data_IF_799315705898
#
_entry.id   IF_799315705898
#
_cell.length_a   1.000
_cell.length_b   1.000
_cell.length_c   1.000
_cell.angle_alpha   90.00
_cell.angle_beta   90.00
_cell.angle_gamma   90.00
#
_symmetry.space_group_name_H-M   'P 1'
#
loop_
_entity.id
_entity.type
_entity.pdbx_description
1 polymer ?
#
# COMPACT_ATOMS: atom_id res chain seq x y z
N UNK A 1 -18.99 10.37 -27.32
CA UNK A 1 -19.53 11.03 -26.40
C UNK A 1 -19.95 10.00 -25.38
N UNK A 2 -21.38 8.70 -25.62
CA UNK A 2 -21.72 8.13 -24.67
C UNK A 2 -20.44 7.80 -23.61
N UNK A 3 -19.43 7.60 -23.95
CA UNK A 3 -18.45 6.87 -23.19
C UNK A 3 -17.52 7.61 -22.08
N UNK A 4 -17.70 8.63 -22.99
CA UNK A 4 -17.09 10.57 -22.00
C UNK A 4 -18.29 10.54 -20.41
N UNK A 5 -19.40 10.37 -21.15
CA UNK A 5 -20.79 10.87 -20.01
C UNK A 5 -20.48 9.79 -19.13
N UNK A 6 -20.50 8.47 -19.36
CA UNK A 6 -20.71 7.23 -18.51
C UNK A 6 -19.49 7.17 -17.53
N UNK A 7 -18.19 7.66 -17.94
CA UNK A 7 -16.88 7.81 -17.01
C UNK A 7 -17.43 8.88 -16.34
N UNK A 8 -17.61 10.11 -16.78
CA UNK A 8 -17.59 11.60 -16.21
C UNK A 8 -18.43 10.89 -15.33
N UNK A 9 -19.68 10.30 -15.30
CA UNK A 9 -20.62 9.95 -13.95
C UNK A 9 -20.03 9.32 -13.12
N UNK A 10 -18.83 8.09 -13.02
CA UNK A 10 -18.73 7.59 -12.66
C UNK A 10 -17.52 7.77 -11.44
N UNK A 11 -17.05 8.81 -12.31
CA UNK A 11 -15.62 9.31 -11.83
C UNK A 11 -16.47 10.80 -10.74
N UNK A 12 -17.60 10.97 -10.96
CA UNK A 12 -17.99 12.38 -9.70
C UNK A 12 -18.87 11.38 -8.70
N UNK A 13 -19.51 10.11 -9.18
CA UNK A 13 -19.94 9.65 -8.09
C UNK A 13 -19.15 9.01 -7.10
N UNK A 14 -17.61 8.41 -7.56
CA UNK A 14 -16.63 7.72 -6.55
C UNK A 14 -16.08 9.44 -5.80
N UNK A 15 -16.00 10.37 -6.93
CA UNK A 15 -15.32 11.50 -6.05
C UNK A 15 -16.36 11.62 -4.38
N UNK A 16 -17.76 11.90 -5.08
CA UNK A 16 -18.44 11.69 -3.80
C UNK A 16 -18.74 11.20 -2.76
N UNK A 17 -18.19 9.55 -3.13
CA UNK A 17 -17.93 8.80 -2.00
C UNK A 17 -16.63 8.98 -1.69
N UNK A 18 -15.68 9.38 -1.81
CA UNK A 18 -14.19 9.32 -1.20
C UNK A 18 -14.22 10.62 -0.60
N UNK A 19 -14.86 11.64 -1.14
CA UNK A 19 -15.36 12.72 0.02
C UNK A 19 -15.49 12.52 1.04
N UNK A 20 -16.66 12.21 1.20
CA UNK A 20 -17.61 11.82 2.33
C UNK A 20 -17.31 10.36 3.36
N UNK A 21 -16.76 9.79 2.84
CA UNK A 21 -15.46 8.64 3.55
C UNK A 21 -14.31 9.00 4.38
N UNK A 22 -13.98 8.02 5.56
CA UNK A 22 -12.78 7.88 5.91
C UNK A 22 -11.56 8.22 5.12
N UNK A 23 -10.76 9.27 5.42
CA UNK A 23 -9.61 8.89 4.57
C UNK A 23 -8.56 8.38 5.84
N UNK A 24 -7.45 7.01 4.75
CA UNK A 24 -6.60 7.14 5.93
C UNK A 24 -4.82 7.41 5.64
N UNK A 25 -4.58 8.10 6.28
CA UNK A 25 -3.35 8.78 6.12
C UNK A 25 -2.27 8.15 7.01
N UNK A 26 -1.52 7.44 6.58
CA UNK A 26 -0.57 6.47 7.16
C UNK A 26 0.57 7.61 7.69
N UNK A 27 0.81 7.60 8.93
CA UNK A 27 1.96 8.19 9.46
C UNK A 27 3.30 8.17 8.78
N UNK A 28 3.97 6.85 8.43
CA UNK A 28 4.84 6.68 7.67
C UNK A 28 4.71 7.60 5.57
N UNK A 29 3.44 7.77 5.80
CA UNK A 29 3.15 8.50 4.32
C UNK A 29 3.85 10.45 4.49
N UNK A 30 4.15 10.55 5.72
CA UNK A 30 4.31 11.68 5.69
C UNK A 30 5.65 12.03 6.41
N UNK A 31 5.90 11.00 7.73
CA UNK A 31 7.34 11.07 8.46
C UNK A 31 8.24 10.77 7.91
N UNK A 32 8.71 9.88 6.69
CA UNK A 32 9.35 9.31 6.08
C UNK A 32 10.34 11.04 5.18
N UNK A 33 8.80 11.35 4.11
CA UNK A 33 9.16 12.32 3.70
C UNK A 33 9.89 13.69 4.46
N UNK A 34 9.51 13.91 5.49
CA UNK A 34 9.37 14.81 6.10
C UNK A 34 10.75 14.86 6.72
N UNK A 35 11.26 13.56 7.75
CA UNK A 35 12.61 13.22 7.50
C UNK A 35 13.84 13.34 6.47
N UNK A 36 13.65 12.44 5.68
CA UNK A 36 14.18 12.60 4.22
C UNK A 36 14.64 14.30 3.54
N UNK A 37 13.68 14.53 3.77
CA UNK A 37 13.58 16.83 3.13
C UNK A 37 14.42 17.29 4.40
N UNK A 38 15.13 16.73 5.99
CA UNK A 38 15.46 17.40 6.52
C UNK A 38 17.19 16.59 6.66
N UNK A 39 17.38 15.63 5.70
CA UNK A 39 18.22 15.43 5.71
C UNK A 39 19.14 14.08 6.22
N UNK A 40 18.21 13.60 6.50
CA UNK A 40 17.62 11.97 7.41
C UNK A 40 18.39 10.95 6.44
N UNK A 41 18.90 10.06 6.36
CA UNK A 41 19.67 8.78 5.11
C UNK A 41 18.62 8.00 5.44
N UNK A 42 17.42 7.77 4.35
CA UNK A 42 16.86 6.40 3.86
C UNK A 42 17.91 5.01 4.38
N UNK A 43 17.09 4.38 5.38
CA UNK A 43 17.74 2.75 5.16
C UNK A 43 19.18 3.07 6.76
N UNK A 44 19.88 4.46 7.00
CA UNK A 44 20.37 4.24 8.20
C UNK A 44 19.70 5.24 8.87
N UNK A 45 18.99 6.25 8.73
CA UNK A 45 18.75 7.09 9.93
C UNK A 45 17.17 6.91 9.65
N UNK A 46 16.83 6.31 8.63
CA UNK A 46 15.25 5.97 8.57
C UNK A 46 15.41 5.05 8.08
N UNK A 47 14.62 3.97 9.46
CA UNK A 47 14.22 2.35 8.98
C UNK A 47 12.97 2.39 8.23
N UNK A 48 13.58 1.87 7.29
CA UNK A 48 12.14 1.25 6.12
C UNK A 48 12.26 0.65 5.18
N UNK A 49 11.52 -0.51 5.02
CA UNK A 49 11.73 -1.67 4.54
C UNK A 49 10.97 -1.91 2.54
N UNK A 50 10.84 -0.80 2.56
CA UNK A 50 10.41 -0.42 1.11
C UNK A 50 11.39 0.36 0.06
N UNK A 51 11.45 -0.01 -1.11
CA UNK A 51 11.93 0.90 -2.26
C UNK A 51 11.86 2.13 -2.22
N UNK A 52 12.58 3.23 -2.51
CA UNK A 52 12.92 4.31 -2.11
C UNK A 52 11.47 5.23 -3.00
N UNK A 53 10.89 4.71 -4.11
CA UNK A 53 10.70 5.60 -4.71
C UNK A 53 9.18 6.19 -4.48
N UNK A 54 8.28 5.68 -4.07
CA UNK A 54 7.23 6.34 -3.44
C UNK A 54 8.06 7.51 -1.70
N UNK A 55 8.53 7.53 -1.14
CA UNK A 55 9.17 8.26 -0.19
C UNK A 55 9.52 9.28 -1.22
N UNK A 56 10.56 9.35 -1.93
CA UNK A 56 10.89 10.40 -2.84
C UNK A 56 9.82 11.20 -3.18
N UNK A 57 8.93 10.60 -4.23
CA UNK A 57 7.85 11.30 -4.46
C UNK A 57 6.72 12.33 -3.76
N UNK A 58 6.98 11.34 -2.19
CA UNK A 58 5.75 11.77 -1.19
C UNK A 58 7.05 13.13 -0.87
N UNK A 59 8.30 12.92 -0.80
CA UNK A 59 9.20 14.12 -0.19
C UNK A 59 8.96 15.15 -0.52
N UNK A 60 9.02 15.44 -2.58
CA UNK A 60 8.90 16.04 -3.17
C UNK A 60 7.36 17.01 -2.77
N UNK A 61 6.28 16.00 -2.96
CA UNK A 61 4.78 16.70 -2.74
C UNK A 61 4.90 17.15 -1.16
N UNK A 62 5.83 16.95 -0.06
CA UNK A 62 5.76 17.33 1.50
C UNK A 62 6.29 18.84 0.91
N UNK A 63 7.59 18.78 0.29
CA UNK A 63 8.63 19.82 0.32
C UNK A 63 7.69 21.33 -0.51
N UNK A 64 6.67 21.07 -1.51
CA UNK A 64 5.64 21.95 -1.83
C UNK A 64 4.96 22.23 -1.74
N UNK A 65 3.94 21.46 -0.91
CA UNK A 65 2.50 21.58 -0.22
C UNK A 65 2.81 21.37 1.29
N UNK A 66 4.06 21.07 1.86
CA UNK A 66 3.64 20.60 3.21
C UNK A 66 3.08 19.09 3.23
N UNK A 67 3.22 18.96 5.09
CA UNK A 67 2.82 17.74 5.24
C UNK A 67 1.57 17.23 5.97
N UNK A 68 0.56 18.48 5.79
CA UNK A 68 -0.94 18.66 6.26
C UNK A 68 -1.86 17.43 5.17
N UNK A 69 -3.02 16.84 5.61
CA UNK A 69 -3.08 15.73 5.06
C UNK A 69 -3.78 16.22 3.68
N UNK A 70 -4.39 17.19 3.12
CA UNK A 70 -5.11 17.57 1.90
C UNK A 70 -4.19 17.49 0.89
N UNK A 71 -2.86 17.76 0.78
CA UNK A 71 -1.98 17.28 -0.36
C UNK A 71 -2.19 15.71 -1.06
N UNK A 72 -2.51 14.89 0.39
CA UNK A 72 -1.99 13.49 0.23
C UNK A 72 -3.33 12.79 0.00
N UNK A 73 -4.29 13.41 0.18
CA UNK A 73 -5.94 13.12 -0.09
C UNK A 73 -6.23 13.41 -2.08
N UNK A 74 -5.46 14.42 -2.39
CA UNK A 74 -5.45 14.69 -3.57
C UNK A 74 -4.98 14.23 -4.32
N UNK A 75 -3.25 13.82 -4.27
CA UNK A 75 -2.67 12.45 -5.01
C UNK A 75 -3.53 11.31 -4.84
N UNK A 76 -4.11 10.63 -3.85
CA UNK A 76 -4.89 9.50 -3.10
C UNK A 76 -6.06 9.53 -4.36
N UNK A 77 -6.93 10.33 -4.45
CA UNK A 77 -8.08 10.51 -5.13
C UNK A 77 -7.67 10.90 -6.76
N UNK A 78 -6.72 11.11 -7.21
CA UNK A 78 -6.05 11.55 -8.22
C UNK A 78 -5.62 9.70 -8.87
N UNK A 79 -5.15 9.24 -7.89
CA UNK A 79 -4.46 7.83 -8.25
C UNK A 79 -6.13 6.66 -8.48
N UNK A 80 -6.96 6.94 -7.72
CA UNK A 80 -8.28 6.23 -7.69
C UNK A 80 -9.04 6.58 -8.92
N UNK A 81 -8.94 7.80 -9.01
CA UNK A 81 -9.83 8.22 -10.34
C UNK A 81 -8.92 7.25 -11.45
N UNK A 82 -7.79 7.48 -11.50
CA UNK A 82 -7.28 7.04 -12.96
C UNK A 82 -7.70 5.47 -12.74
N UNK A 83 -7.38 4.89 -11.86
CA UNK A 83 -7.82 3.28 -11.65
C UNK A 83 -9.57 3.22 -12.10
N UNK A 84 -9.83 4.07 -11.86
CA UNK A 84 -11.47 3.86 -12.67
C UNK A 84 -11.40 3.85 -13.87
N UNK A 85 -10.50 4.74 -14.69
CA UNK A 85 -10.90 5.41 -15.71
C UNK A 85 -9.68 4.18 -16.60
N UNK A 86 -8.72 3.37 -16.02
CA UNK A 86 -7.97 2.69 -16.65
C UNK A 86 -9.06 1.39 -16.42
N UNK A 87 -10.02 0.76 -15.33
CA UNK A 87 -10.63 -0.24 -15.29
C UNK A 87 -11.72 -0.10 -16.31
N UNK A 88 -12.56 0.73 -16.71
CA UNK A 88 -13.57 0.93 -17.54
C UNK A 88 -13.29 0.78 -18.88
N UNK A 89 -12.14 1.73 -19.18
CA UNK A 89 -10.88 1.27 -20.72
C UNK A 89 -11.13 0.22 -20.79
N UNK A 90 -10.20 -0.82 -19.66
CA UNK A 90 -9.48 -2.35 -20.08
C UNK A 90 -10.45 -2.98 -20.07
N UNK A 91 -11.88 -2.91 -19.42
CA UNK A 91 -13.32 -3.58 -19.44
C UNK A 91 -13.77 -3.80 -20.73
N UNK A 92 -13.80 -1.99 -20.91
CA UNK A 92 -14.53 -2.57 -22.53
C UNK A 92 -13.91 -2.94 -23.47
N UNK A 93 -12.06 -2.77 -23.68
CA UNK A 93 -12.13 -3.74 -24.39
C UNK A 93 -11.74 -5.05 -24.51
N UNK A 94 -11.90 -5.60 -23.69
CA UNK A 94 -12.01 -6.71 -23.02
C UNK A 94 -13.59 -7.62 -23.88
N UNK A 95 -14.70 -6.35 -23.25
CA UNK A 95 -15.96 -7.28 -23.37
C UNK A 95 -16.92 -6.49 -24.71
N UNK A 96 -15.94 -5.25 -25.46
CA UNK A 96 -16.52 -4.52 -26.27
C UNK A 96 -17.87 -3.88 -25.94
N UNK A 97 -18.37 -3.88 -25.16
CA UNK A 97 -19.82 -3.32 -24.52
C UNK A 97 -19.55 -2.18 -23.21
N UNK A 98 -19.81 -0.84 -23.67
CA UNK A 98 -19.71 -0.02 -22.49
C UNK A 98 -20.50 -0.36 -21.06
N UNK A 99 -22.00 -0.63 -21.36
CA UNK A 99 -22.88 -0.99 -20.10
C UNK A 99 -22.00 -2.14 -19.39
N UNK A 100 -20.84 -3.27 -19.76
CA UNK A 100 -20.51 -4.04 -19.19
C UNK A 100 -19.38 -3.16 -18.51
N UNK A 101 -18.46 -2.54 -19.30
CA UNK A 101 -17.16 -1.56 -18.55
C UNK A 101 -18.15 -0.54 -17.33
N UNK A 102 -19.12 0.10 -17.73
CA UNK A 102 -19.59 0.93 -16.29
C UNK A 102 -20.12 -0.26 -15.30
N UNK A 103 -20.59 -1.35 -15.53
CA UNK A 103 -20.81 -2.44 -14.24
C UNK A 103 -19.62 -2.53 -13.70
N UNK A 104 -18.46 -3.20 -14.70
CA UNK A 104 -16.76 -3.48 -13.97
C UNK A 104 -16.48 -2.43 -13.34
N UNK A 105 -16.43 -1.35 -13.50
CA UNK A 105 -16.18 0.20 -12.59
C UNK A 105 -16.62 0.43 -11.58
N UNK A 106 -17.87 0.44 -11.56
CA UNK A 106 -18.80 0.78 -10.81
C UNK A 106 -19.47 -0.49 -9.41
N UNK A 107 -18.67 -1.69 -9.96
CA UNK A 107 -17.89 -3.02 -8.75
C UNK A 107 -16.92 -2.45 -8.21
N UNK A 108 -16.27 -2.28 -8.64
CA UNK A 108 -14.52 -1.60 -8.20
C UNK A 108 -14.87 -0.11 -7.20
N UNK A 109 -15.69 1.05 -7.19
CA UNK A 109 -16.12 1.65 -6.75
C UNK A 109 -16.69 1.51 -5.40
N UNK A 110 -17.82 0.74 -6.09
CA UNK A 110 -18.81 -0.11 -4.61
C UNK A 110 -17.74 -0.92 -3.48
N UNK A 111 -16.61 -1.54 -4.04
CA UNK A 111 -16.01 -1.82 -2.88
C UNK A 111 -14.47 -1.02 -2.70
N UNK A 112 -14.45 0.22 -3.16
CA UNK A 112 -13.34 1.06 -2.44
C UNK A 112 -13.20 1.13 -0.77
N UNK A 113 -14.18 1.96 -0.54
CA UNK A 113 -14.23 1.84 0.84
C UNK A 113 -14.00 0.79 1.63
N UNK A 114 -14.49 -0.34 1.53
CA UNK A 114 -14.50 -1.73 2.36
C UNK A 114 -13.31 -2.30 1.96
N UNK A 115 -12.28 -1.97 1.19
CA UNK A 115 -10.74 -2.35 1.25
C UNK A 115 -10.10 -1.34 0.94
N UNK A 116 -10.34 -0.27 1.98
CA UNK A 116 -9.51 0.70 2.16
C UNK A 116 -8.61 1.61 1.08
N UNK A 117 -9.50 1.42 0.00
CA UNK A 117 -9.04 1.82 -1.20
C UNK A 117 -8.73 4.13 -1.15
N UNK A 118 -9.49 4.19 -0.20
CA UNK A 118 -9.81 5.77 0.72
C UNK A 118 -8.41 5.32 1.28
N UNK A 119 -7.15 5.67 1.34
CA UNK A 119 -6.00 5.43 1.96
C UNK A 119 -4.83 5.49 1.05
N UNK A 120 -3.73 6.69 1.82
CA UNK A 120 -2.30 6.74 1.27
C UNK A 120 -1.78 5.17 1.59
N UNK A 121 -1.10 4.32 0.12
CA UNK A 121 -0.37 3.20 0.81
C UNK A 121 -0.11 2.81 -0.63
N UNK A 122 1.21 1.87 -0.22
CA UNK A 122 1.81 1.49 -1.46
C UNK A 122 0.93 0.77 -2.62
N UNK A 123 0.54 -0.11 -2.16
CA UNK A 123 -0.75 -0.70 -3.05
C UNK A 123 -1.45 -0.37 -3.79
N UNK A 124 -2.44 1.12 -3.10
CA UNK A 124 -2.88 2.20 -3.95
C UNK A 124 -2.26 2.45 -5.12
N UNK A 125 -0.87 3.03 -4.89
CA UNK A 125 -0.10 3.89 -5.89
C UNK A 125 0.41 2.87 -6.78
N UNK A 126 0.68 1.66 -6.54
CA UNK A 126 1.22 0.63 -7.53
C UNK A 126 -0.30 0.11 -8.75
N UNK A 127 -1.25 0.39 -8.21
CA UNK A 127 -2.36 0.02 -8.61
C UNK A 127 -2.91 0.13 -10.28
N UNK A 128 -2.11 1.28 -10.77
CA UNK A 128 -2.45 1.63 -12.25
C UNK A 128 -1.55 1.06 -12.71
N UNK A 129 -0.30 0.74 -12.23
CA UNK A 129 0.68 0.17 -13.12
C UNK A 129 0.27 -1.57 -13.26
N UNK A 130 0.22 -1.80 -12.56
CA UNK A 130 -0.78 -3.36 -12.13
C UNK A 130 -1.34 -3.59 -13.53
N UNK A 131 -2.60 -2.52 -13.44
CA UNK A 131 -3.86 -2.48 -14.76
C UNK A 131 -3.04 -2.61 -15.33
N UNK A 132 -2.02 -1.10 -15.67
CA UNK A 132 -1.27 -1.10 -17.67
C UNK A 132 -0.53 -2.60 -17.64
N UNK A 133 -0.15 -2.96 -16.48
CA UNK A 133 0.71 -4.48 -17.20
C UNK A 133 0.50 -5.38 -17.33
N UNK A 134 -0.91 -5.66 -16.85
CA UNK A 134 -2.21 -6.53 -16.96
C UNK A 134 -2.72 -6.24 -18.41
N UNK A 135 -2.82 -4.86 -18.57
CA UNK A 135 -3.58 -4.65 -20.09
C UNK A 135 -2.41 -5.28 -20.95
N UNK A 136 -1.25 -4.68 -21.12
CA UNK A 136 -0.29 -4.88 -21.88
C UNK A 136 -0.12 -6.44 -22.55
N UNK A 137 0.01 -7.16 -21.33
CA UNK A 137 -0.11 -8.61 -21.21
C UNK A 137 -1.48 -9.21 -21.83
N UNK A 138 -2.64 -8.72 -21.60
CA UNK A 138 -4.05 -9.21 -22.01
C UNK A 138 -3.74 -8.75 -23.82
N UNK A 139 -3.16 -7.72 -23.99
CA UNK A 139 -3.23 -6.78 -25.39
C UNK A 139 -2.24 -8.05 -26.16
N UNK A 140 -0.93 -8.56 -25.35
CA UNK A 140 -0.24 -9.63 -26.28
C UNK A 140 -0.63 -10.70 -26.30
N UNK A 141 -1.66 -11.01 -25.46
CA UNK A 141 -1.94 -12.76 -25.79
C UNK A 141 -3.53 -12.77 -26.81
N UNK A 142 -3.98 -11.25 -27.20
CA UNK A 142 -4.73 -11.24 -28.07
C UNK A 142 -3.91 -11.26 -29.85
N UNK A 143 -3.25 -10.51 -30.15
CA UNK A 143 -2.73 -10.21 -31.07
C UNK A 143 -1.28 -10.24 -31.31
N UNK A 144 -0.74 -10.42 -30.24
CA UNK A 144 0.95 -10.64 -30.40
C UNK A 144 1.72 -9.81 -30.29
N UNK A 145 2.87 -9.31 -31.19
CA UNK A 145 3.61 -8.27 -30.82
C UNK A 145 4.93 -7.65 -29.50
N UNK A 146 5.79 -8.31 -29.88
CA UNK A 146 7.00 -8.58 -28.23
C UNK A 146 6.71 -6.94 -27.44
N UNK A 147 7.12 -5.86 -28.77
CA UNK A 147 6.84 -4.63 -27.51
C UNK A 147 5.48 -4.23 -26.50
N UNK A 148 4.54 -5.23 -26.71
CA UNK A 148 3.12 -5.48 -25.85
C UNK A 148 3.87 -5.35 -24.83
N UNK A 149 4.64 -6.74 -25.00
CA UNK A 149 5.13 -7.72 -23.59
C UNK A 149 6.10 -7.02 -22.71
N UNK A 150 7.41 -6.14 -23.67
CA UNK A 150 7.82 -5.53 -23.21
C UNK A 150 7.30 -4.26 -22.20
N UNK A 151 6.08 -3.58 -22.78
CA UNK A 151 5.72 -2.38 -21.96
C UNK A 151 5.08 -3.21 -20.75
N UNK A 152 4.42 -4.11 -20.86
CA UNK A 152 3.88 -4.76 -19.83
C UNK A 152 5.01 -5.31 -18.48
N UNK A 153 5.97 -5.81 -18.70
CA UNK A 153 7.36 -6.00 -17.98
C UNK A 153 8.06 -4.34 -17.33
N UNK A 154 8.02 -3.23 -18.04
CA UNK A 154 8.20 -2.22 -17.90
C UNK A 154 7.18 -1.84 -16.81
N UNK A 155 6.09 -1.79 -17.15
CA UNK A 155 4.89 -1.27 -15.65
C UNK A 155 5.39 -2.20 -14.36
N UNK A 156 5.58 -3.44 -14.91
CA UNK A 156 5.52 -4.30 -13.24
C UNK A 156 6.91 -3.67 -12.26
N UNK A 157 8.19 -3.79 -13.59
CA UNK A 157 9.07 -2.88 -13.07
C UNK A 157 9.23 -1.92 -12.32
N UNK A 158 8.44 -0.86 -12.74
CA UNK A 158 8.34 0.66 -12.19
C UNK A 158 7.14 0.20 -10.48
N UNK A 159 6.28 -0.61 -11.16
CA UNK A 159 5.08 -1.10 -9.75
C UNK A 159 6.30 -1.80 -8.70
N UNK A 160 7.37 -2.46 -8.99
CA UNK A 160 7.70 -3.16 -8.04
C UNK A 160 9.40 -1.72 -7.52
N UNK A 161 9.25 -0.97 -7.61
CA UNK A 161 10.38 -0.22 -7.58
C UNK A 161 9.83 1.40 -6.62
N UNK A 162 8.18 0.68 -6.55
CA UNK A 162 7.09 1.30 -5.83
C UNK A 162 6.88 0.02 -4.33
N UNK A 163 6.67 -0.99 -4.49
CA UNK A 163 6.70 -2.17 -3.66
C UNK A 163 6.91 -3.24 -4.15
N UNK A 164 7.95 -4.00 -3.87
CA UNK A 164 8.28 -5.49 -3.97
C UNK A 164 7.73 -6.25 -4.44
N UNK A 165 6.25 -6.73 -3.85
CA UNK A 165 5.33 -7.02 -4.53
C UNK A 165 4.99 -7.30 -5.78
N UNK A 166 5.03 -6.66 -6.22
CA UNK A 166 4.61 -6.80 -8.37
C UNK A 166 5.46 -7.53 -8.66
N UNK A 167 6.88 -7.90 -8.03
CA UNK A 167 7.42 -9.70 -8.17
C UNK A 167 6.95 -10.82 -8.80
N UNK A 168 5.62 -10.86 -7.46
CA UNK A 168 4.45 -11.75 -7.86
C UNK A 168 3.86 -11.84 -9.26
N UNK A 169 3.67 -10.56 -9.47
CA UNK A 169 2.88 -10.12 -11.07
C UNK A 169 3.68 -10.77 -12.29
N UNK A 170 5.18 -10.70 -12.08
CA UNK A 170 6.58 -10.90 -13.25
C UNK A 170 6.15 -12.35 -12.99
N UNK A 171 6.46 -12.83 -11.73
CA UNK A 171 6.22 -14.83 -11.66
C UNK A 171 5.21 -14.82 -12.60
N UNK A 172 3.99 -15.13 -12.30
CA UNK A 172 2.72 -15.09 -13.01
C UNK A 172 2.60 -15.15 -14.31
N UNK A 173 3.29 -14.11 -14.84
CA UNK A 173 3.63 -13.63 -16.23
C UNK A 173 4.51 -14.46 -17.03
N UNK A 174 5.96 -14.66 -16.27
CA UNK A 174 6.50 -15.59 -16.75
C UNK A 174 5.92 -17.16 -16.96
N UNK A 175 5.46 -17.68 -15.89
CA UNK A 175 5.13 -19.02 -15.59
C UNK A 175 4.11 -19.33 -16.72
N UNK A 176 2.99 -17.99 -16.96
CA UNK A 176 2.39 -18.29 -18.32
C UNK A 176 2.58 -18.60 -19.73
N UNK A 177 3.16 -17.64 -19.82
CA UNK A 177 4.57 -17.19 -20.85
C UNK A 177 5.31 -18.93 -21.09
N UNK A 178 5.93 -19.18 -20.04
CA UNK A 178 6.35 -20.53 -20.21
C UNK A 178 5.77 -22.05 -20.71
N UNK A 179 3.96 -21.60 -20.04
CA UNK A 179 3.37 -22.63 -20.38
C UNK A 179 2.86 -22.34 -21.54
N UNK A 180 2.87 -21.55 -22.15
CA UNK A 180 1.69 -21.41 -23.34
C UNK A 180 2.62 -21.36 -24.70
N UNK A 181 3.44 -20.66 -24.78
CA UNK A 181 4.58 -20.46 -25.67
C UNK A 181 5.81 -21.44 -26.23
N UNK A 182 6.05 -22.35 -25.12
CA UNK A 182 7.15 -23.72 -25.05
C UNK A 182 7.50 -24.06 -26.58
N UNK A 183 6.39 -23.60 -27.04
CA UNK A 183 6.74 -24.03 -29.15
C UNK A 183 7.16 -23.06 -29.90
N UNK A 184 7.02 -22.06 -28.98
CA UNK A 184 6.72 -20.47 -30.30
C UNK A 184 8.31 -19.33 -29.89
N UNK A 185 9.06 -19.24 -31.23
CA UNK A 185 9.84 -18.59 -31.06
C UNK A 185 10.31 -17.14 -30.33
N UNK A 186 9.07 -16.55 -29.55
CA UNK A 186 9.16 -15.69 -28.73
C UNK A 186 9.51 -15.44 -27.69
N UNK A 187 10.18 -17.19 -26.80
CA UNK A 187 10.81 -16.98 -25.56
C UNK A 187 12.44 -17.39 -26.11
N UNK A 188 13.07 -16.84 -26.66
CA UNK A 188 14.22 -17.46 -27.12
C UNK A 188 15.16 -16.16 -25.59
N UNK A 189 16.39 -16.38 -25.87
CA UNK A 189 17.25 -16.00 -24.79
C UNK A 189 17.57 -14.66 -24.70
N UNK A 190 17.31 -14.08 -25.94
CA UNK A 190 17.65 -12.61 -26.57
C UNK A 190 16.42 -11.48 -25.63
N UNK A 191 14.97 -12.55 -26.05
CA UNK A 191 13.54 -11.81 -25.94
C UNK A 191 13.60 -12.03 -24.12
N UNK A 192 13.83 -13.19 -23.71
CA UNK A 192 13.83 -13.06 -22.13
C UNK A 192 15.16 -11.99 -21.60
N UNK A 193 16.32 -12.03 -22.23
CA UNK A 193 17.04 -10.22 -21.45
C UNK A 193 16.57 -9.48 -21.98
N UNK A 194 16.15 -9.08 -22.58
CA UNK A 194 15.35 -8.18 -23.16
C UNK A 194 13.92 -7.28 -22.40
N UNK A 195 13.40 -8.66 -21.86
CA UNK A 195 12.13 -8.33 -20.66
C UNK A 195 12.57 -8.26 -19.43
N UNK A 196 14.11 -8.59 -18.88
CA UNK A 196 14.55 -8.47 -17.63
C UNK A 196 15.15 -6.80 -17.92
N UNK A 197 15.71 -5.98 -19.04
CA UNK A 197 16.23 -5.22 -19.06
C UNK A 197 15.71 -3.73 -18.69
N UNK A 198 14.47 -3.77 -18.49
CA UNK A 198 14.15 -2.67 -17.30
C UNK A 198 14.92 -2.79 -16.16
N UNK A 199 14.20 -3.94 -15.56
CA UNK A 199 14.65 -4.25 -14.01
C UNK A 199 15.71 -3.89 -13.85
N UNK A 200 16.88 -4.53 -14.78
CA UNK A 200 18.07 -4.87 -14.70
C UNK A 200 18.71 -3.13 -14.86
N UNK A 201 18.11 -2.63 -15.34
CA UNK A 201 18.53 -1.49 -14.93
C UNK A 201 18.47 -0.41 -14.32
N UNK A 202 16.81 -0.13 -14.03
CA UNK A 202 16.78 0.25 -12.37
C UNK A 202 17.50 -0.06 -11.38
N UNK A 203 17.34 -1.74 -11.35
CA UNK A 203 18.77 -2.42 -9.81
C UNK A 203 19.61 -2.00 -9.45
N UNK A 204 20.12 -1.60 -10.97
CA UNK A 204 21.47 -0.58 -11.05
C UNK A 204 21.77 0.16 -11.30
N UNK A 205 21.04 1.23 -11.23
CA UNK A 205 20.96 2.66 -10.79
C UNK A 205 21.00 2.84 -9.21
N UNK A 206 19.80 2.12 -8.85
CA UNK A 206 19.66 1.91 -7.25
C UNK A 206 21.17 1.04 -6.32
N UNK A 207 21.60 0.39 -7.08
CA UNK A 207 22.83 -0.30 -6.67
C UNK A 207 24.00 0.60 -6.32
N UNK A 208 23.98 1.32 -7.58
CA UNK A 208 25.27 2.22 -7.50
C UNK A 208 25.31 3.43 -7.13
N UNK A 209 23.61 3.86 -6.81
CA UNK A 209 23.74 4.95 -6.18
C UNK A 209 23.80 4.59 -4.52
N UNK A 210 23.12 3.43 -3.79
CA UNK A 210 23.22 3.36 -2.47
C UNK A 210 25.02 2.92 -2.21
N UNK A 211 25.97 2.04 -3.15
CA UNK A 211 26.96 1.84 -3.16
C UNK A 211 27.91 3.29 -3.48
N UNK A 212 27.48 4.68 -3.18
CA UNK A 212 28.27 6.08 -3.88
C UNK A 212 27.78 6.19 -2.42
N UNK A 213 26.28 6.51 -2.02
CA UNK A 213 26.47 7.46 -0.57
C UNK A 213 26.91 6.19 0.52
N UNK A 214 27.52 4.80 0.27
CA UNK A 214 27.70 3.83 1.05
C UNK A 214 26.57 3.47 2.54
N UNK A 215 25.71 3.24 1.38
CA UNK A 215 24.44 3.19 2.31
C UNK A 215 24.19 1.36 1.47
N UNK A 216 24.33 0.71 0.65
CA UNK A 216 24.27 -0.77 0.17
C UNK A 216 23.74 -1.47 1.31
N UNK A 217 24.77 -1.84 1.95
CA UNK A 217 24.50 -2.78 3.17
C UNK A 217 23.15 -2.85 3.93
N UNK A 218 22.96 -1.16 4.29
CA UNK A 218 21.54 -1.04 4.89
C UNK A 218 20.60 -1.41 4.10
N UNK A 219 20.73 -0.85 2.76
CA UNK A 219 19.56 -0.52 1.71
C UNK A 219 19.24 -2.23 1.11
N UNK A 220 19.99 -2.94 1.46
CA UNK A 220 20.19 -4.68 0.77
C UNK A 220 19.25 -5.13 2.11
N UNK A 221 19.77 -4.77 3.17
CA UNK A 221 19.03 -5.38 4.33
C UNK A 221 17.57 -4.96 4.15
N UNK A 222 17.22 -4.03 4.31
CA UNK A 222 16.13 -3.54 4.52
C UNK A 222 15.08 -3.65 3.44
N UNK A 223 15.59 -3.31 1.93
CA UNK A 223 14.65 -3.83 0.84
C UNK A 223 14.54 -5.25 0.71
N UNK A 224 15.38 -6.13 0.98
CA UNK A 224 15.90 -7.82 -0.03
C UNK A 224 15.55 -8.57 1.31
N UNK A 225 16.70 -8.71 2.28
CA UNK A 225 17.02 -8.92 3.29
C UNK A 225 15.80 -9.15 4.23
N UNK A 226 15.87 -8.38 5.12
CA UNK A 226 14.34 -8.44 6.22
C UNK A 226 13.07 -8.84 5.44
N UNK A 227 12.41 -8.46 4.16
CA UNK A 227 11.27 -9.11 3.74
C UNK A 227 10.99 -10.12 3.44
N UNK A 228 12.26 -10.83 3.47
CA UNK A 228 12.52 -12.15 2.61
C UNK A 228 12.66 -13.42 3.45
N UNK A 229 13.47 -12.64 4.37
CA UNK A 229 14.17 -13.94 5.37
C UNK A 229 13.79 -13.64 7.07
N UNK A 230 14.22 -12.17 7.02
CA UNK A 230 13.89 -11.73 8.84
C UNK A 230 12.53 -11.19 8.88
N UNK A 231 12.05 -10.83 8.74
CA UNK A 231 10.26 -10.24 8.54
C UNK A 231 9.38 -11.70 9.21
N UNK A 232 9.55 -12.51 8.59
CA UNK A 232 9.09 -13.92 8.69
C UNK A 232 8.94 -14.99 9.99
N UNK A 233 10.23 -14.49 10.87
CA UNK A 233 10.66 -14.64 12.79
C UNK A 233 10.60 -13.90 13.21
N UNK A 234 9.91 -12.65 12.69
CA UNK A 234 8.92 -11.22 13.82
C UNK A 234 8.19 -11.58 14.76
N UNK A 235 7.57 -11.63 15.69
CA UNK A 235 7.19 -11.66 16.78
C UNK A 235 5.78 -10.47 16.07
N UNK A 236 4.46 -11.15 15.92
CA UNK A 236 3.50 -10.48 15.12
C UNK A 236 3.64 -10.14 14.13
N UNK A 237 4.45 -10.20 13.22
CA UNK A 237 4.80 -9.81 11.75
C UNK A 237 3.42 -10.74 10.94
N UNK A 238 3.40 -11.72 11.02
CA UNK A 238 2.66 -12.36 10.65
C UNK A 238 1.51 -12.54 10.39
N UNK A 239 0.61 -12.43 9.65
CA UNK A 239 -1.04 -11.84 9.99
C UNK A 239 -1.87 -12.81 8.84
N UNK A 240 -2.08 -13.71 9.65
CA UNK A 240 -3.09 -14.68 8.53
C UNK A 240 -4.71 -14.03 8.75
N UNK A 241 -5.39 -13.96 7.88
CA UNK A 241 -6.63 -13.69 7.42
C UNK A 241 -7.93 -14.57 8.52
N UNK A 242 -8.85 -13.85 9.22
CA UNK A 242 -9.92 -14.38 10.24
C UNK A 242 -10.46 -14.85 8.80
N UNK A 243 -11.82 -15.95 9.66
CA UNK A 243 -12.79 -16.60 8.81
C UNK A 243 -13.47 -15.66 8.16
N UNK A 244 -13.65 -14.21 8.71
CA UNK A 244 -14.60 -13.48 8.33
C UNK A 244 -13.73 -12.89 7.01
N UNK A 245 -12.36 -12.49 7.36
CA UNK A 245 -11.67 -12.03 5.69
C UNK A 245 -11.53 -13.21 4.63
N UNK A 246 -11.65 -14.45 5.33
CA UNK A 246 -11.47 -15.51 4.13
C UNK A 246 -13.10 -15.47 2.98
N UNK A 247 -13.94 -14.98 3.96
CA UNK A 247 -15.57 -15.05 3.94
C UNK A 247 -15.45 -14.38 2.47
N UNK A 248 -15.12 -13.25 3.04
CA UNK A 248 -15.01 -12.09 1.92
C UNK A 248 -14.00 -12.31 0.72
N UNK A 249 -12.70 -12.81 0.74
CA UNK A 249 -12.25 -13.17 -0.44
C UNK A 249 -12.67 -14.25 -1.38
N UNK A 250 -13.19 -14.87 -0.85
CA UNK A 250 -14.00 -16.70 -1.02
C UNK A 250 -14.60 -16.20 -2.60
N UNK A 251 -15.80 -14.72 -1.76
CA UNK A 251 -17.26 -14.40 -2.25
C UNK A 251 -16.96 -13.64 -2.99
N UNK A 252 -15.36 -12.47 -3.58
CA UNK A 252 -14.85 -11.97 -4.57
C UNK A 252 -14.73 -13.18 -5.71
N UNK A 253 -13.38 -14.01 -5.30
CA UNK A 253 -13.06 -14.94 -6.10
C UNK A 253 -14.40 -16.26 -6.67
N UNK A 254 -15.94 -15.77 -6.01
CA UNK A 254 -16.90 -16.98 -6.87
C UNK A 254 -17.16 -16.38 -7.76
N UNK A 255 -17.28 -14.92 -7.82
CA UNK A 255 -17.74 -14.08 -9.04
C UNK A 255 -17.23 -14.44 -10.12
N UNK A 256 -16.10 -14.94 -10.21
CA UNK A 256 -15.08 -15.19 -11.15
C UNK A 256 -15.15 -16.60 -11.79
N UNK A 257 -16.06 -17.30 -10.88
CA UNK A 257 -16.49 -19.09 -11.26
C UNK A 257 -16.84 -18.58 -13.00
N UNK A 258 -17.59 -18.20 -13.35
CA UNK A 258 -18.07 -18.41 -15.34
C UNK A 258 -16.83 -17.94 -15.73
N UNK A 259 -15.89 -17.21 -15.81
CA UNK A 259 -14.53 -17.01 -16.31
C UNK A 259 -13.50 -17.77 -16.11
N UNK A 260 -13.51 -18.89 -14.87
CA UNK A 260 -12.83 -19.88 -14.96
C UNK A 260 -13.15 -21.01 -15.96
N UNK A 261 -14.30 -21.28 -15.89
CA UNK A 261 -14.93 -22.26 -17.02
C UNK A 261 -14.76 -21.98 -18.33
N UNK A 262 -14.35 -20.45 -18.50
CA UNK A 262 -14.59 -20.39 -19.61
C UNK A 262 -13.50 -20.85 -20.89
N UNK A 263 -14.41 -21.24 -22.33
CA UNK A 263 -13.00 -22.13 -23.13
C UNK A 263 -11.81 -21.27 -23.88
N UNK A 264 -12.37 -19.81 -23.34
CA UNK A 264 -10.72 -18.84 -23.82
C UNK A 264 -10.38 -18.89 -23.08
N UNK A 265 -9.04 -19.10 -22.70
CA UNK A 265 -7.93 -19.35 -22.18
C UNK A 265 -7.42 -17.48 -21.83
N UNK A 266 -7.45 -16.99 -22.29
CA UNK A 266 -7.09 -15.58 -22.30
C UNK A 266 -7.92 -14.66 -21.28
N UNK A 267 -9.44 -15.17 -21.42
CA UNK A 267 -9.80 -14.88 -20.45
C UNK A 267 -9.66 -15.28 -19.06
N UNK A 268 -9.19 -16.59 -18.84
CA UNK A 268 -8.99 -17.51 -17.54
C UNK A 268 -7.81 -16.73 -17.01
N UNK A 269 -6.30 -15.83 -17.67
CA UNK A 269 -5.71 -15.08 -17.15
C UNK A 269 -6.25 -14.01 -16.05
N UNK A 270 -7.48 -13.68 -16.20
CA UNK A 270 -7.78 -12.54 -15.48
C UNK A 270 -8.06 -12.55 -13.79
N UNK A 271 -8.70 -13.87 -13.82
CA UNK A 271 -8.79 -14.38 -11.90
C UNK A 271 -7.70 -14.57 -11.88
N UNK A 272 -6.67 -15.25 -12.24
CA UNK A 272 -5.88 -16.18 -11.70
C UNK A 272 -4.66 -15.01 -11.83
N UNK A 273 -4.67 -14.05 -12.44
CA UNK A 273 -3.37 -12.37 -11.90
C UNK A 273 -4.48 -12.12 -11.04
N UNK A 274 -5.56 -12.11 -10.92
CA UNK A 274 -5.96 -11.33 -9.31
C UNK A 274 -5.61 -12.41 -8.21
N UNK A 275 -5.51 -14.12 -8.03
CA UNK A 275 -5.05 -15.11 -7.32
C UNK A 275 -3.59 -14.63 -6.83
N UNK A 276 -2.71 -14.56 -8.29
CA UNK A 276 -1.29 -14.21 -8.02
C UNK A 276 -1.42 -12.71 -7.30
N UNK A 277 -2.08 -11.70 -7.06
CA UNK A 277 -2.30 -10.51 -6.77
C UNK A 277 -2.46 -10.55 -5.27
N UNK A 278 -3.28 -11.68 -4.85
CA UNK A 278 -3.41 -11.99 -3.62
C UNK A 278 -2.39 -12.16 -2.81
N UNK A 279 -0.94 -12.53 -3.40
CA UNK A 279 -0.32 -12.95 -2.65
C UNK A 279 0.53 -11.41 -2.05
N UNK A 280 0.41 -10.28 -2.67
CA UNK A 280 1.04 -9.11 -1.76
C UNK A 280 0.02 -8.81 -0.75
N UNK A 281 -0.63 -9.54 0.04
CA UNK A 281 -1.22 -9.22 1.03
C UNK A 281 -0.86 -10.77 2.33
N UNK A 282 0.59 -11.13 1.49
CA UNK A 282 1.67 -12.27 2.36
C UNK A 282 3.24 -11.44 2.57
N UNK A 283 3.37 -11.29 3.77
CA UNK A 283 2.94 -12.24 4.97
C UNK A 283 2.15 -11.59 5.64
N UNK A 284 2.00 -10.45 5.56
CA UNK A 284 0.39 -9.64 6.52
C UNK A 284 -0.89 -9.38 6.22
N UNK A 285 -1.57 -9.95 6.05
CA UNK A 285 -3.19 -9.80 5.49
C UNK A 285 -3.79 -8.31 6.34
N UNK A 286 -3.89 -7.79 5.10
CA UNK A 286 -5.05 -6.25 5.63
C UNK A 286 -6.03 -6.31 3.96
N UNK A 287 -6.99 -6.04 4.05
CA UNK A 287 -7.78 -5.49 3.16
C UNK A 287 -6.78 -4.34 1.56
N UNK A 288 -6.48 -3.60 2.38
CA UNK A 288 -5.40 -2.82 1.52
C UNK A 288 -4.64 -3.33 0.74
N UNK A 289 -4.00 -3.84 1.01
CA UNK A 289 -2.71 -5.09 0.31
C UNK A 289 -3.70 -6.16 -0.83
N UNK A 290 -4.89 -5.96 -1.10
CA UNK A 290 -5.86 -6.47 -2.19
C UNK A 290 -6.58 -5.54 -2.84
N UNK A 291 -5.82 -4.41 -3.24
CA UNK A 291 -6.40 -3.55 -3.98
C UNK A 291 -5.84 -3.60 -5.24
N UNK A 292 -4.39 -3.80 -6.12
CA UNK A 292 -4.29 -4.42 -7.00
C UNK A 292 -5.15 -5.70 -7.55
N UNK A 293 -5.58 -6.64 -6.37
CA UNK A 293 -6.30 -7.74 -6.70
C UNK A 293 -7.47 -7.67 -7.63
N UNK A 294 -8.63 -6.70 -6.39
CA UNK A 294 -9.84 -6.11 -6.98
C UNK A 294 -10.18 -5.76 -7.90
N UNK A 295 -9.07 -4.81 -8.20
CA UNK A 295 -9.05 -3.85 -9.40
C UNK A 295 -9.08 -4.76 -10.54
N UNK A 296 -7.92 -5.84 -10.30
CA UNK A 296 -8.00 -6.79 -11.62
C UNK A 296 -9.55 -7.69 -11.72
N UNK A 297 -9.90 -8.36 -10.83
CA UNK A 297 -11.27 -9.31 -10.21
C UNK A 297 -12.43 -8.42 -10.88
N UNK A 298 -12.67 -6.93 -10.81
CA UNK A 298 -13.30 -6.36 -11.17
C UNK A 298 -13.86 -6.22 -13.01
N UNK A 299 -12.22 -6.53 -13.79
CA UNK A 299 -12.67 -6.74 -15.03
C UNK A 299 -12.96 -8.57 -15.13
N UNK A 300 -13.07 -9.23 -14.42
CA UNK A 300 -13.55 -10.94 -13.74
C UNK A 300 -15.26 -10.48 -13.96
N UNK A 301 -15.60 -9.87 -12.98
CA UNK A 301 -16.77 -9.40 -12.66
C UNK A 301 -17.67 -9.15 -13.79
N UNK A 302 -17.28 -7.89 -14.93
CA UNK A 302 -17.50 -7.98 -16.08
C UNK A 302 -17.95 -9.27 -17.14
N UNK A 303 -16.64 -9.87 -17.04
CA UNK A 303 -17.29 -10.96 -18.01
C UNK A 303 -17.55 -12.22 -17.24
N UNK A 304 -17.89 -12.33 -16.19
CA UNK A 304 -18.93 -12.91 -15.71
C UNK A 304 -20.34 -13.10 -15.71
N UNK A 305 -20.83 -11.55 -15.40
CA UNK A 305 -21.84 -11.27 -16.00
C UNK A 305 -22.25 -11.86 -16.91
N UNK A 306 -21.39 -11.18 -18.58
CA UNK A 306 -21.92 -11.68 -19.99
C UNK A 306 -21.87 -13.36 -19.55
N UNK A 307 -21.41 -14.17 -19.02
CA UNK A 307 -21.73 -15.80 -19.01
C UNK A 307 -22.28 -16.15 -17.99
N UNK A 308 -23.06 -15.50 -17.25
CA UNK A 308 -23.56 -15.82 -15.78
C UNK A 308 -25.04 -16.62 -16.01
N UNK A 309 -25.83 -16.21 -17.53
CA UNK A 309 -27.04 -16.95 -18.15
C UNK A 309 -26.46 -18.17 -18.72
N UNK A 310 -25.49 -18.67 -18.98
CA UNK A 310 -25.04 -20.01 -19.37
C UNK A 310 -25.02 -20.44 -18.05
N UNK A 311 -24.44 -20.08 -17.07
CA UNK A 311 -24.08 -20.96 -15.72
C UNK A 311 -25.31 -22.08 -15.32
N UNK A 312 -25.11 -22.78 -14.78
CA UNK A 312 -26.28 -24.01 -14.15
C UNK A 312 -26.39 -23.56 -12.86
N UNK A 313 -27.85 -24.10 -12.53
CA UNK A 313 -28.55 -23.25 -11.60
C UNK A 313 -27.84 -23.14 -10.06
N UNK A 314 -26.80 -24.14 -9.71
CA UNK A 314 -26.02 -24.24 -8.43
C UNK A 314 -24.41 -22.76 -8.22
N UNK A 315 -23.99 -22.89 -10.14
CA UNK A 315 -22.90 -21.65 -9.95
C UNK A 315 -23.48 -20.43 -9.89
N UNK A 316 -25.48 -20.15 -10.43
CA UNK A 316 -25.96 -19.02 -10.05
C UNK A 316 -26.43 -18.50 -8.50
N UNK A 317 -26.54 -19.71 -7.71
CA UNK A 317 -27.19 -19.41 -6.45
C UNK A 317 -25.90 -19.07 -6.05
N UNK A 318 -24.30 -19.68 -5.78
CA UNK A 318 -23.26 -19.02 -5.14
C UNK A 318 -23.14 -18.02 -5.72
N UNK A 319 -23.43 -17.44 -7.14
CA UNK A 319 -22.61 -16.38 -7.70
C UNK A 319 -23.80 -15.38 -6.50
N UNK A 320 -24.71 -15.35 -6.83
CA UNK A 320 -25.59 -14.38 -6.10
C UNK A 320 -25.46 -14.01 -4.23
N UNK A 321 -25.48 -15.33 -4.21
CA UNK A 321 -25.19 -15.48 -2.63
C UNK A 321 -24.18 -14.67 -2.29
N UNK A 322 -22.69 -14.74 -3.41
CA UNK A 322 -21.55 -13.74 -2.76
C UNK A 322 -21.54 -12.44 -3.47
N UNK A 323 -22.80 -12.30 -4.46
CA UNK A 323 -23.24 -10.47 -4.36
C UNK A 323 -24.03 -10.03 -3.43
N UNK A 324 -24.73 -11.05 -2.64
CA UNK A 324 -25.56 -10.52 -1.56
C UNK A 324 -24.79 -10.46 -0.07
N UNK A 325 -24.07 -11.34 0.11
CA UNK A 325 -22.74 -10.98 0.82
C UNK A 325 -22.12 -9.89 0.71
N UNK A 326 -21.39 -9.81 -0.47
CA UNK A 326 -20.81 -8.58 -0.53
C UNK A 326 -21.32 -7.22 -0.06
N UNK A 327 -22.30 -7.35 -1.12
CA UNK A 327 -23.13 -6.15 -1.08
C UNK A 327 -23.54 -5.29 0.96
N UNK A 328 -23.81 -6.46 1.72
CA UNK A 328 -24.22 -6.05 2.94
C UNK A 328 -23.04 -5.84 3.59
N UNK A 329 -21.76 -6.83 3.48
CA UNK A 329 -20.58 -6.28 3.87
C UNK A 329 -20.04 -5.04 3.76
N UNK A 330 -20.01 -4.45 2.15
CA UNK A 330 -19.98 -3.15 1.93
C UNK A 330 -20.97 -1.98 2.38
N UNK A 331 -22.76 -2.31 2.21
CA UNK A 331 -23.34 -1.53 3.05
C UNK A 331 -22.69 -1.26 4.91
N UNK A 332 -22.41 -2.08 5.27
CA UNK A 332 -21.87 -1.99 6.94
C UNK A 332 -21.04 -1.05 6.96
N UNK A 333 -19.92 -1.25 6.25
CA UNK A 333 -18.45 -0.63 6.30
C UNK A 333 -18.14 0.64 5.92
N UNK A 334 -19.77 0.82 4.29
CA UNK A 334 -19.82 2.19 4.24
C UNK A 334 -20.21 2.62 5.28
N UNK A 335 -21.41 2.60 6.37
CA UNK A 335 -21.83 2.97 7.76
C UNK A 335 -21.27 3.45 8.06
N UNK A 336 -20.25 2.68 8.68
CA UNK A 336 -19.00 2.74 9.68
C UNK A 336 -18.41 3.70 9.51
N UNK A 337 -17.82 3.57 8.53
CA UNK A 337 -16.38 4.91 7.66
C UNK A 337 -17.25 5.97 6.89
N UNK A 338 -18.95 6.45 6.86
CA UNK A 338 -19.32 7.46 6.37
C UNK A 338 -18.98 8.89 7.55
N UNK A 339 -18.67 10.05 6.47
CA UNK A 339 -18.29 11.49 7.14
C UNK A 339 -16.90 11.55 6.74
N UNK A 340 -16.24 12.68 6.69
CA UNK A 340 -14.91 13.12 6.49
C UNK A 340 -14.01 13.51 8.01
N UNK A 341 -13.38 12.45 7.31
CA UNK A 341 -12.27 11.94 8.76
C UNK A 341 -11.28 11.79 8.22
N UNK A 342 -9.73 12.01 8.75
CA UNK A 342 -8.68 11.41 7.99
C UNK A 342 -7.74 10.91 9.80
N UNK A 343 -8.13 9.72 9.29
CA UNK A 343 -7.47 8.56 10.47
C UNK A 343 -6.19 8.84 10.51
N UNK A 344 -5.49 8.69 11.87
CA UNK A 344 -4.13 9.24 12.43
C UNK A 344 -4.07 11.08 12.30
N UNK A 345 -4.93 11.60 12.06
CA UNK A 345 -4.91 12.91 12.17
C UNK A 345 -5.91 13.61 12.40
N UNK A 346 -6.41 13.03 13.74
CA UNK A 346 -7.63 13.42 14.53
C UNK A 346 -7.26 14.83 15.30
N UNK A 347 -8.16 15.68 15.96
CA UNK A 347 -8.50 17.16 16.15
C UNK A 347 -7.14 17.17 16.98
N UNK A 348 -6.85 16.00 18.30
CA UNK A 348 -6.06 15.90 19.39
C UNK A 348 -4.78 16.32 18.78
N UNK A 349 -4.40 15.56 17.47
CA UNK A 349 -3.00 15.24 17.09
C UNK A 349 -3.07 16.98 16.68
N UNK A 350 -3.39 17.30 15.79
CA UNK A 350 -3.09 18.73 15.69
C UNK A 350 -3.08 19.65 16.87
N UNK A 351 -3.55 19.67 17.77
CA UNK A 351 -3.42 20.41 19.37
C UNK A 351 -2.31 20.07 19.71
N UNK A 352 -1.87 18.84 19.91
CA UNK A 352 -0.20 18.62 20.79
C UNK A 352 0.32 18.88 19.51
N UNK A 353 0.38 18.75 18.25
CA UNK A 353 1.20 19.66 17.53
C UNK A 353 1.28 21.09 17.38
N UNK A 354 0.30 21.94 17.77
CA UNK A 354 0.84 23.63 17.89
C UNK A 354 1.19 23.65 19.60
N UNK A 355 0.77 22.83 20.22
CA UNK A 355 1.44 22.61 22.06
C UNK A 355 3.05 22.69 21.50
N UNK A 356 3.23 21.55 20.99
CA UNK A 356 4.76 21.30 20.84
C UNK A 356 5.48 22.09 19.71
N UNK A 357 4.75 22.87 19.21
CA UNK A 357 5.59 24.10 17.74
C UNK A 357 5.59 25.61 18.60
N UNK A 358 4.45 26.01 19.55
CA UNK A 358 4.59 26.95 20.47
C UNK A 358 5.56 26.94 21.65
N UNK A 359 5.42 25.79 22.31
CA UNK A 359 6.65 25.50 23.38
C UNK A 359 7.43 25.17 23.38
N UNK A 360 8.15 24.52 22.63
CA UNK A 360 9.53 23.59 21.75
C UNK A 360 10.28 24.47 21.11
N UNK A 361 11.64 25.04 21.09
CA UNK A 361 12.20 25.55 20.36
C UNK A 361 12.90 24.70 19.05
N UNK A 362 12.79 25.64 17.89
CA UNK A 362 12.71 24.54 16.49
C UNK A 362 14.09 23.52 16.38
N UNK A 363 14.97 23.93 17.09
CA UNK A 363 16.25 23.29 17.30
C UNK A 363 16.55 22.44 18.35
N UNK A 364 15.57 22.23 18.66
CA UNK A 364 15.42 20.91 19.94
C UNK A 364 14.60 19.61 19.56
N UNK A 365 15.52 18.50 19.67
CA UNK A 365 15.03 17.15 19.32
C UNK A 365 14.02 16.62 20.08
N UNK A 366 13.05 16.06 19.66
CA UNK A 366 11.81 15.45 20.22
C UNK A 366 12.12 13.75 19.60
N UNK A 367 11.82 12.79 20.78
CA UNK A 367 11.46 11.77 20.47
C UNK A 367 10.05 11.57 21.34
N UNK A 368 9.50 10.96 19.81
CA UNK A 368 7.90 10.11 20.56
C UNK A 368 8.04 8.59 20.61
N UNK A 369 7.47 8.20 21.87
CA UNK A 369 7.30 6.77 22.32
C UNK A 369 6.18 6.09 22.21
N UNK A 370 6.08 5.62 21.43
CA UNK A 370 4.24 4.82 21.38
C UNK A 370 3.74 6.22 20.54
N UNK A 371 4.47 6.60 19.28
CA UNK A 371 3.24 7.19 18.42
C UNK A 371 2.37 8.45 18.87
N UNK A 372 2.29 9.42 18.94
CA UNK A 372 1.97 9.15 16.88
C UNK A 372 3.14 10.47 16.61
N UNK A 373 3.37 9.64 15.60
CA UNK A 373 4.77 9.74 14.70
C UNK A 373 4.85 10.97 13.87
N UNK A 374 3.21 11.26 13.22
CA UNK A 374 3.10 12.42 12.14
C UNK A 374 3.04 13.83 12.87
N UNK A 375 3.20 13.64 14.14
CA UNK A 375 3.36 15.31 15.45
C UNK A 375 4.92 16.09 14.84
N UNK A 376 5.37 14.83 14.12
CA UNK A 376 7.26 15.48 14.07
C UNK A 376 6.75 16.72 12.65
N UNK A 377 6.29 16.15 11.47
CA UNK A 377 5.97 16.93 10.44
C UNK A 377 5.33 18.01 11.06
N UNK A 378 3.91 17.91 11.48
CA UNK A 378 3.25 18.83 11.68
C UNK A 378 3.82 19.99 12.88
N UNK A 379 4.49 19.49 13.86
CA UNK A 379 5.52 20.61 14.60
C UNK A 379 6.04 20.93 14.09
N UNK A 380 7.06 20.45 12.95
CA UNK A 380 8.11 20.96 12.15
C UNK A 380 9.73 20.70 13.25
N UNK A 381 9.32 19.38 13.99
CA UNK A 381 10.08 19.02 15.08
C UNK A 381 11.55 17.54 14.41
N UNK A 382 12.21 17.56 15.17
CA UNK A 382 13.53 16.20 14.43
C UNK A 382 13.01 15.33 15.21
N UNK A 383 13.23 14.40 14.84
CA UNK A 383 13.49 13.29 16.52
C UNK A 383 15.31 12.85 16.33
N UNK A 384 15.82 11.94 17.50
CA UNK A 384 17.07 11.48 17.52
C UNK A 384 17.20 10.42 16.39
N UNK A 385 18.78 10.23 15.73
CA UNK A 385 18.92 9.10 14.50
C UNK A 385 19.75 7.99 15.03
N UNK A 386 19.03 6.93 15.06
CA UNK A 386 18.48 6.78 13.47
C UNK A 386 16.84 7.07 14.07
N UNK A 387 16.10 7.07 14.04
CA UNK A 387 14.36 7.01 13.77
C UNK A 387 13.59 5.83 13.05
N UNK A 388 13.11 5.57 13.78
CA UNK A 388 11.83 3.85 13.52
C UNK A 388 10.42 4.09 13.96
N UNK A 389 10.06 3.24 13.62
CA UNK A 389 8.72 3.09 13.98
C UNK A 389 8.55 2.23 14.86
N UNK A 390 8.04 2.30 16.53
CA UNK A 390 8.09 1.43 17.58
C UNK A 390 7.47 0.60 17.32
N UNK A 391 7.58 -0.67 16.32
CA UNK A 391 7.03 -1.98 15.81
C UNK A 391 8.00 -3.03 16.30
N UNK A 392 7.62 -3.96 16.71
CA UNK A 392 8.34 -5.41 17.39
C UNK A 392 9.00 -5.86 16.41
N UNK A 393 8.48 -5.88 14.85
CA UNK A 393 9.14 -6.45 13.69
C UNK A 393 10.73 -5.47 12.97
N UNK A 394 10.84 -4.05 13.77
CA UNK A 394 11.31 -3.13 13.53
C UNK A 394 12.72 -3.09 14.83
N UNK A 395 12.19 -3.10 15.67
CA UNK A 395 13.41 -2.98 17.02
C UNK A 395 13.72 -4.47 17.44
N UNK A 396 13.16 -5.42 17.41
CA UNK A 396 13.59 -6.99 17.69
C UNK A 396 14.57 -6.99 17.34
N UNK A 397 14.78 -6.66 15.44
CA UNK A 397 15.36 -7.14 14.78
C UNK A 397 17.08 -6.69 14.80
N UNK A 398 17.51 -7.76 14.90
CA UNK A 398 19.71 -7.29 15.54
C UNK A 398 19.38 -6.38 16.29
N UNK A 399 20.27 -5.29 16.36
CA UNK A 399 20.78 -4.15 17.14
C UNK A 399 19.96 -2.76 16.86
N UNK A 400 18.62 -3.51 16.05
CA UNK A 400 17.95 -1.80 15.82
C UNK A 400 17.58 -0.77 17.09
N UNK A 401 17.10 -1.94 18.22
CA UNK A 401 16.96 -1.22 19.60
C UNK A 401 17.92 -0.85 20.61
N UNK A 402 18.98 -1.54 19.94
CA UNK A 402 20.20 -0.83 20.73
C UNK A 402 20.59 0.70 20.00
N UNK A 403 20.39 0.77 18.79
CA UNK A 403 21.03 1.69 17.99
C UNK A 403 20.24 2.91 17.78
N UNK A 404 18.79 2.22 18.04
CA UNK A 404 17.89 3.77 18.87
C UNK A 404 18.41 4.64 19.90
N UNK A 405 18.50 3.51 21.01
CA UNK A 405 19.05 3.97 21.99
C UNK A 405 20.35 4.52 22.11
N UNK A 406 21.32 4.36 21.66
CA UNK A 406 22.32 5.01 21.50
C UNK A 406 22.46 6.22 20.97
N UNK A 407 21.61 6.06 19.69
CA UNK A 407 20.84 7.42 19.40
C UNK A 407 20.70 8.38 20.54
N UNK A 408 19.37 8.00 20.93
CA UNK A 408 18.92 8.87 21.49
C UNK A 408 20.26 9.57 23.14
N UNK A 409 20.56 8.44 23.47
CA UNK A 409 22.07 8.83 24.26
C UNK A 409 22.44 9.85 23.74
N UNK A 410 23.20 9.88 22.35
CA UNK A 410 24.09 10.57 22.18
C UNK A 410 23.30 12.05 21.65
N UNK A 411 22.15 12.14 21.09
CA UNK A 411 21.73 13.04 20.40
C UNK A 411 21.19 14.23 21.91
N UNK A 412 20.68 13.22 23.08
CA UNK A 412 20.27 13.90 24.79
C UNK A 412 19.12 14.70 24.17
N UNK A 413 18.12 14.01 23.47
CA UNK A 413 16.73 14.65 23.47
C UNK A 413 16.13 15.58 24.34
N UNK A 414 15.85 16.95 24.31
CA UNK A 414 15.27 17.56 25.57
C UNK A 414 13.70 16.97 26.08
N UNK A 415 13.14 16.38 25.11
CA UNK A 415 11.64 16.13 25.20
C UNK A 415 11.85 14.74 24.53
N UNK A 416 10.57 14.01 25.45
CA UNK A 416 9.54 13.23 24.99
C UNK A 416 8.42 13.26 24.89
N UNK A 417 7.67 13.34 23.71
CA UNK A 417 6.34 12.67 23.80
C UNK A 417 6.07 11.38 23.60
N UNK A 418 5.12 11.43 25.14
CA UNK A 418 4.78 9.88 25.56
C UNK A 418 3.59 9.57 25.32
N UNK A 419 2.72 8.47 24.57
CA UNK A 419 1.39 7.91 24.74
C UNK A 419 1.65 6.55 25.74
N UNK A 420 0.72 6.40 26.54
CA UNK A 420 0.56 5.04 27.48
C UNK A 420 0.42 3.84 26.27
N UNK A 421 1.26 2.88 26.65
CA UNK A 421 1.10 1.52 26.39
C UNK A 421 -0.36 1.26 26.57
N UNK A 422 -1.42 0.59 25.57
CA UNK A 422 -2.45 0.06 25.65
C UNK A 422 -2.82 -1.19 24.52
N UNK A 423 -3.40 -2.18 25.30
CA UNK A 423 -4.09 -3.24 25.13
C UNK A 423 -4.79 -3.09 23.13
N UNK A 424 -4.56 -3.31 22.29
CA UNK A 424 -5.58 -3.40 21.15
C UNK A 424 -5.07 -2.04 20.32
N UNK A 425 -4.24 -1.71 20.44
CA UNK A 425 -3.20 -0.31 20.02
C UNK A 425 -2.42 -1.01 18.56
N UNK A 426 -2.20 -0.40 17.55
CA UNK A 426 -1.08 -0.59 16.72
C UNK A 426 -1.36 -2.28 16.30
N UNK A 427 -2.03 -2.52 15.30
CA UNK A 427 -2.08 -3.77 14.45
C UNK A 427 -2.53 -4.57 15.27
N UNK A 428 -3.24 -4.37 16.56
CA UNK A 428 -3.98 -5.54 17.44
C UNK A 428 -2.60 -6.37 18.27
N UNK A 429 -1.12 -5.34 18.13
CA UNK A 429 -0.82 -6.57 18.48
C UNK A 429 -0.19 -7.14 20.27
N UNK A 430 -1.31 -6.64 20.88
CA UNK A 430 -1.09 -6.08 22.51
C UNK A 430 -0.09 -5.17 22.68
N UNK A 431 0.20 -5.07 23.99
CA UNK A 431 1.25 -4.06 24.79
C UNK A 431 2.61 -4.15 24.01
N UNK A 432 2.78 -3.88 23.07
CA UNK A 432 4.45 -3.82 22.70
C UNK A 432 5.21 -2.75 23.35
N UNK A 433 6.41 -2.98 24.13
CA UNK A 433 7.25 -2.08 25.04
C UNK A 433 8.92 -1.89 24.67
N UNK A 434 8.86 -1.29 23.44
CA UNK A 434 10.67 -1.52 23.69
C UNK A 434 11.45 -1.09 25.26
N UNK A 435 11.71 -2.57 25.00
CA UNK A 435 12.36 -2.52 26.92
C UNK A 435 13.54 -1.51 27.20
N UNK A 436 14.43 -1.58 26.78
CA UNK A 436 15.65 -1.22 26.53
C UNK A 436 15.59 0.81 26.51
N UNK A 437 14.53 1.16 25.38
CA UNK A 437 14.67 2.59 25.17
C UNK A 437 13.38 2.47 26.41
N UNK A 438 12.79 2.12 26.86
CA UNK A 438 11.49 2.31 27.85
C UNK A 438 12.23 2.38 29.38
N UNK A 439 13.07 1.44 29.45
CA UNK A 439 14.16 1.41 30.50
C UNK A 439 14.49 2.90 30.72
N UNK A 440 15.23 3.52 29.54
CA UNK A 440 16.10 4.00 29.68
C UNK A 440 15.51 5.95 30.25
N UNK A 441 14.37 6.09 29.08
CA UNK A 441 13.57 6.76 29.06
C UNK A 441 12.63 7.56 30.56
N UNK A 442 12.19 6.42 31.15
CA UNK A 442 11.98 5.97 32.52
C UNK A 442 12.60 6.62 33.59
N UNK A 443 14.43 6.35 34.02
CA UNK A 443 14.54 6.96 34.48
C UNK A 443 15.79 8.08 34.46
N UNK A 444 15.55 8.48 33.19
CA UNK A 444 15.98 10.21 32.85
C UNK A 444 14.52 11.48 32.63
N UNK A 445 13.79 10.60 32.80
CA UNK A 445 12.29 11.72 32.00
C UNK A 445 11.49 11.61 33.18
N UNK A 446 11.39 12.50 33.63
CA UNK A 446 10.21 12.68 35.04
C UNK A 446 8.97 13.13 35.04
N UNK A 447 9.02 14.68 34.72
CA UNK A 447 8.02 15.68 34.19
C UNK A 447 7.09 15.32 33.29
N UNK A 448 5.78 14.89 33.39
CA UNK A 448 4.80 15.43 32.67
C UNK A 448 3.44 15.89 32.60
N UNK A 449 4.00 16.81 31.16
CA UNK A 449 2.07 18.10 30.82
C UNK A 449 2.02 17.07 30.18
N UNK A 450 0.56 17.13 30.61
CA UNK A 450 -0.84 16.26 29.59
C UNK A 450 -1.08 17.78 28.09
N UNK A 451 -0.27 17.31 27.04
CA UNK A 451 -0.95 18.16 25.65
C UNK A 451 -1.52 18.22 25.25
N UNK A 452 -2.46 16.56 25.09
CA UNK A 452 -3.89 16.15 24.33
C UNK A 452 -4.09 15.25 25.46
N UNK A 453 -5.28 14.47 25.41
CA UNK A 453 -6.51 13.47 25.69
C UNK A 453 -5.58 12.34 26.30
N UNK A 454 -4.23 11.88 25.60
CA UNK A 454 -3.91 10.67 25.31
C UNK A 454 -1.84 10.96 25.11
N UNK A 455 -1.93 12.37 25.33
CA UNK A 455 -1.00 12.63 24.94
C UNK A 455 0.53 13.27 26.33
N UNK A 456 1.70 12.88 26.71
CA UNK A 456 2.26 13.24 27.45
C UNK A 456 3.54 14.08 26.62
N UNK A 457 3.88 15.11 27.90
CA UNK A 457 4.76 15.60 27.59
C UNK A 457 6.38 15.48 28.20
N UNK A 458 7.10 14.96 28.40
CA UNK A 458 8.31 14.27 29.32
C UNK A 458 9.28 15.21 29.19
N UNK A 459 9.96 15.81 30.33
CA UNK A 459 11.28 16.67 30.34
C UNK A 459 12.40 15.81 30.97
N UNK A 460 13.63 16.34 30.83
CA UNK A 460 14.81 16.09 31.95
C UNK A 460 14.83 16.90 32.86
N UNK A 461 14.99 16.50 34.54
CA UNK A 461 15.27 16.90 35.16
C UNK A 461 16.19 18.58 35.21
#
# INVERSE_FOLDING_TARGET
MINILIISFLLIVHSILLVNTLFTLWPEMTVYPYLLNNKYLLYKDIINPYPPSLTILLAQIGKVFGYLPFPYEVLTWATILITDTLIFKIAKEITKKSLLAFLCTLFFVFLSVPFGVNGLWFDLIQTPLVLMSFYYFFDYLNTGGFKKLLLSFLYITVAFFIKQQAAWLAFWFLIYLFLTLKNKHDLNLKNIFLLATPFLILSTLHLIYFSIIGLFDEFYFWVIDFPILQSLNSAGYVQIPTLKQMAVVVSLFTLSIPVLKSKDLRLRTIPITALFLLLFAYPRFDYFHLIPSIAVLSLSFSVSLRLFLKEQLLTKFFYLAAVVFLLTFSARVYQLNWGHNVRFFEPEIFTAAKYLSENIHADNLVYIQNGPDQLLPLAKRLPPKPWVDELPWYLEIGNVQQRVLNGIEKENPAFIVYKPYSRGERYALGVYRPQKISDFLDNNYYNSVQISQDLWLKTKN
#
